data_IF_151629629335
#
_entry.id   IF_151629629335
#
_cell.length_a   1.000
_cell.length_b   1.000
_cell.length_c   1.000
_cell.angle_alpha   90.00
_cell.angle_beta   90.00
_cell.angle_gamma   90.00
#
_symmetry.space_group_name_H-M   'P 1'
#
loop_
_entity.id
_entity.type
_entity.pdbx_description
1 polymer ?
#
# COMPACT_ATOMS: atom_id res chain seq x y z
N UNK A 1 10.18 1.93 -4.50
CA UNK A 1 9.76 3.51 -4.55
C UNK A 1 10.13 4.26 -5.78
N UNK A 2 11.64 4.30 -5.62
CA UNK A 2 12.13 5.31 -6.74
C UNK A 2 11.94 5.01 -8.15
N UNK A 3 11.83 3.77 -9.00
CA UNK A 3 11.34 2.74 -9.77
C UNK A 3 10.15 3.29 -10.37
N UNK A 4 8.92 3.35 -9.41
CA UNK A 4 7.55 3.24 -9.61
C UNK A 4 6.77 4.75 -9.23
N UNK A 5 6.93 4.82 -8.05
CA UNK A 5 6.26 5.84 -7.64
C UNK A 5 6.48 7.73 -7.63
N UNK A 6 7.86 7.66 -7.23
CA UNK A 6 9.12 8.72 -7.93
C UNK A 6 8.70 9.27 -9.63
N UNK A 7 8.48 8.57 -10.25
CA UNK A 7 8.51 9.30 -11.55
C UNK A 7 6.84 9.73 -12.04
N UNK A 8 6.35 8.98 -11.04
CA UNK A 8 4.48 8.56 -10.91
C UNK A 8 4.32 10.20 -10.36
N UNK A 9 4.75 10.55 -9.28
CA UNK A 9 4.58 12.03 -8.48
C UNK A 9 5.16 13.04 -9.20
N UNK A 10 6.23 12.87 -9.57
CA UNK A 10 6.89 13.96 -10.65
C UNK A 10 5.89 14.22 -12.21
N UNK A 11 5.62 13.25 -12.96
CA UNK A 11 4.60 13.43 -13.76
C UNK A 11 3.08 14.17 -13.47
N UNK A 12 2.95 13.16 -12.44
CA UNK A 12 1.20 13.50 -12.07
C UNK A 12 1.18 14.37 -10.91
N UNK A 13 1.64 14.17 -10.43
CA UNK A 13 1.63 15.75 -9.09
C UNK A 13 1.07 14.67 -7.69
N UNK A 14 0.31 13.81 -8.28
CA UNK A 14 -0.66 13.14 -7.13
C UNK A 14 -0.55 11.40 -7.27
N UNK A 15 -0.31 10.85 -5.83
CA UNK A 15 -0.04 9.66 -6.20
C UNK A 15 -0.75 8.74 -5.40
N UNK A 16 -1.43 7.86 -4.99
CA UNK A 16 -2.04 6.83 -4.32
C UNK A 16 -1.43 5.29 -4.40
N UNK A 17 -0.67 5.21 -3.56
CA UNK A 17 -0.08 3.96 -3.19
C UNK A 17 -0.72 3.08 -2.16
N UNK A 18 -1.67 1.96 -2.60
CA UNK A 18 -2.22 1.32 -1.86
C UNK A 18 -1.64 -0.51 -1.83
N UNK A 19 -1.09 -0.77 -0.76
CA UNK A 19 -0.21 -2.02 -0.05
C UNK A 19 -1.17 -2.85 0.25
N UNK A 20 -1.69 -3.76 -0.69
CA UNK A 20 -2.46 -5.21 -0.14
C UNK A 20 -1.60 -6.19 0.78
N UNK A 21 -1.60 -6.33 1.73
CA UNK A 21 -0.82 -7.43 2.38
C UNK A 21 -0.99 -8.18 1.79
N UNK A 22 -0.10 -10.10 1.76
CA UNK A 22 -0.20 -11.41 0.90
C UNK A 22 -0.88 -11.08 0.16
N UNK A 23 -1.14 -10.55 -0.80
CA UNK A 23 -1.46 -10.30 -2.15
C UNK A 23 -0.51 -10.41 -2.83
N UNK A 24 -1.36 -12.11 -3.56
CA UNK A 24 0.40 -12.71 -4.73
C UNK A 24 -0.26 -12.10 -6.08
N UNK A 25 0.85 -12.72 -7.11
CA UNK A 25 0.58 -12.23 -8.29
C UNK A 25 -0.34 -12.67 -8.51
N UNK A 26 -0.49 -13.76 -8.55
CA UNK A 26 -2.04 -14.24 -9.40
C UNK A 26 -3.28 -13.66 -9.09
N UNK A 27 -3.50 -13.35 -7.97
CA UNK A 27 -4.54 -12.26 -7.33
C UNK A 27 -4.53 -11.02 -7.94
N UNK A 28 -2.98 -10.53 -8.23
CA UNK A 28 -3.44 -9.21 -8.71
C UNK A 28 -3.43 -8.90 -10.02
N UNK A 29 -3.11 -10.55 -11.14
CA UNK A 29 -3.39 -10.32 -12.60
C UNK A 29 -4.75 -10.76 -12.68
N UNK A 30 -6.03 -11.45 -11.31
CA UNK A 30 -7.07 -11.43 -11.58
C UNK A 30 -7.85 -9.94 -11.50
N UNK A 31 -7.74 -9.50 -10.70
CA UNK A 31 -7.54 -8.16 -9.76
C UNK A 31 -7.83 -6.83 -11.12
N UNK A 32 -6.11 -7.26 -11.93
CA UNK A 32 -5.95 -6.26 -13.42
C UNK A 32 -7.14 -6.60 -14.38
N UNK A 33 -7.07 -7.52 -14.37
CA UNK A 33 -8.85 -8.11 -15.25
C UNK A 33 -10.05 -7.28 -15.03
N UNK A 34 -10.44 -7.61 -13.88
CA UNK A 34 -11.16 -6.88 -13.18
C UNK A 34 -11.20 -5.04 -13.45
N UNK A 35 -10.09 -4.58 -13.01
CA UNK A 35 -10.07 -3.16 -13.25
C UNK A 35 -9.98 -2.99 -14.69
N UNK A 36 -9.33 -3.41 -15.94
CA UNK A 36 -10.26 -3.38 -17.33
C UNK A 36 -11.34 -3.52 -18.04
N UNK A 37 -11.98 -3.81 -16.92
CA UNK A 37 -13.64 -3.94 -17.16
C UNK A 37 -14.54 -2.84 -16.84
N UNK A 38 -13.41 -1.94 -15.93
CA UNK A 38 -14.09 -0.63 -15.82
C UNK A 38 -14.00 0.56 -16.82
N UNK A 39 -14.33 0.99 -17.94
CA UNK A 39 -14.39 1.74 -18.94
C UNK A 39 -13.55 2.70 -18.15
N UNK A 40 -13.43 3.23 -17.17
CA UNK A 40 -12.61 4.71 -16.71
C UNK A 40 -11.10 4.34 -16.46
N UNK A 41 -10.73 2.95 -16.25
CA UNK A 41 -9.56 2.83 -15.86
C UNK A 41 -8.77 2.14 -16.97
N UNK A 42 -7.13 2.31 -16.82
CA UNK A 42 -6.14 1.71 -17.26
C UNK A 42 -5.33 0.74 -16.24
N UNK A 43 -4.53 -0.02 -16.60
CA UNK A 43 -4.01 -1.29 -15.39
C UNK A 43 -2.74 -1.86 -16.50
N UNK A 44 -2.45 -1.56 -15.87
CA UNK A 44 -0.31 -2.30 -15.94
C UNK A 44 -0.15 -3.08 -14.98
N UNK A 45 0.07 -4.75 -14.91
CA UNK A 45 0.57 -5.13 -14.11
C UNK A 45 2.29 -5.46 -14.89
N UNK A 46 2.96 -4.95 -13.27
CA UNK A 46 4.60 -5.18 -13.27
C UNK A 46 5.04 -6.12 -12.14
N UNK A 47 5.63 -6.93 -13.27
CA UNK A 47 6.40 -8.09 -11.47
C UNK A 47 7.83 -7.41 -11.25
N UNK A 48 7.41 -7.70 -9.94
CA UNK A 48 9.02 -7.56 -8.91
C UNK A 48 9.26 -8.07 -8.61
N UNK A 49 10.65 -8.81 -8.11
CA UNK A 49 11.53 -9.38 -6.93
C UNK A 49 11.37 -8.41 -5.58
N UNK A 50 10.62 -9.46 -4.68
CA UNK A 50 10.62 -9.02 -3.37
C UNK A 50 11.93 -9.33 -2.75
N UNK A 51 11.94 -8.49 -1.94
CA UNK A 51 13.29 -8.45 -0.59
C UNK A 51 13.03 -10.11 -0.06
N UNK A 52 14.98 -10.66 -0.10
CA UNK A 52 14.90 -11.65 0.90
C UNK A 52 15.55 -11.28 2.14
N UNK A 53 15.17 -11.64 3.48
CA UNK A 53 14.09 -13.04 3.54
C UNK A 53 12.71 -12.39 3.30
N UNK A 54 11.63 -13.38 2.96
CA UNK A 54 10.41 -12.74 2.80
C UNK A 54 9.59 -12.89 3.53
N UNK A 55 9.85 -11.55 4.77
CA UNK A 55 8.76 -11.29 5.74
C UNK A 55 8.31 -9.64 5.96
N UNK A 56 7.22 -9.99 6.15
CA UNK A 56 6.10 -9.05 5.88
C UNK A 56 6.71 -7.17 6.35
N UNK A 57 7.13 -7.28 7.89
CA UNK A 57 8.04 -5.95 8.13
C UNK A 57 9.52 -5.57 7.18
N UNK A 58 10.06 -6.79 6.58
CA UNK A 58 11.02 -6.66 5.58
C UNK A 58 10.60 -5.91 4.20
N UNK A 59 9.31 -6.33 3.66
CA UNK A 59 8.68 -6.00 2.84
C UNK A 59 8.10 -4.69 2.80
N UNK A 60 7.49 -4.26 3.76
CA UNK A 60 6.73 -2.81 3.98
C UNK A 60 7.94 -1.87 4.06
N UNK A 61 8.88 -1.95 4.72
CA UNK A 61 9.65 -1.33 4.28
C UNK A 61 10.64 -1.11 3.01
N UNK A 62 10.59 -2.16 2.65
CA UNK A 62 11.30 -1.95 1.30
C UNK A 62 10.57 -1.00 0.39
N UNK A 63 8.98 -1.00 0.24
CA UNK A 63 8.36 -0.14 -0.47
C UNK A 63 7.97 1.19 0.00
N UNK A 64 8.91 1.78 0.99
CA UNK A 64 9.22 3.21 1.19
C UNK A 64 10.34 3.64 0.37
N UNK A 65 10.34 4.98 0.75
CA UNK A 65 11.68 5.22 0.02
C UNK A 65 12.76 5.20 0.87
N UNK A 66 13.66 4.60 0.41
CA UNK A 66 15.03 4.29 0.89
C UNK A 66 16.58 4.26 0.16
N UNK A 67 17.19 4.62 0.87
CA UNK A 67 18.74 4.30 0.02
C UNK A 67 19.33 2.59 1.05
N UNK A 68 18.62 2.25 1.98
CA UNK A 68 19.28 1.34 2.67
C UNK A 68 18.52 1.00 3.53
N UNK A 69 18.56 -0.16 3.44
CA UNK A 69 17.50 -1.26 4.39
C UNK A 69 18.37 -2.11 5.38
N UNK A 70 17.79 -2.04 6.90
CA UNK A 70 19.00 -2.63 8.00
C UNK A 70 17.87 -3.48 8.99
N UNK A 71 18.42 -4.02 9.79
CA UNK A 71 17.69 -4.84 10.64
C UNK A 71 18.64 -3.97 11.76
N UNK A 72 17.93 -4.10 12.98
CA UNK A 72 18.08 -3.36 14.13
C UNK A 72 19.30 -4.78 14.94
N UNK A 73 20.08 -4.18 15.89
CA UNK A 73 21.14 -5.01 16.48
C UNK A 73 20.45 -6.68 16.95
N UNK A 74 18.98 -6.39 17.14
CA UNK A 74 18.45 -7.61 17.84
C UNK A 74 17.35 -8.64 16.70
N UNK A 75 17.52 -7.86 15.69
CA UNK A 75 16.68 -8.26 14.47
C UNK A 75 15.67 -8.00 14.38
N UNK A 76 14.69 -7.85 15.52
CA UNK A 76 13.76 -7.52 15.71
C UNK A 76 13.18 -6.18 14.88
N UNK A 77 13.43 -5.33 14.20
CA UNK A 77 12.59 -3.77 13.74
C UNK A 77 13.91 -3.64 12.34
N UNK A 78 12.78 -3.37 11.43
CA UNK A 78 13.50 -3.09 10.18
C UNK A 78 13.86 -1.11 10.26
N UNK A 79 15.02 -1.23 9.61
CA UNK A 79 15.29 0.43 9.70
C UNK A 79 15.20 0.94 8.69
N UNK A 80 14.50 2.16 7.79
CA UNK A 80 14.73 2.73 6.47
C UNK A 80 15.68 3.61 6.64
N UNK A 81 16.96 4.01 6.20
CA UNK A 81 17.94 5.03 6.49
C UNK A 81 18.32 5.29 8.06
N UNK A 82 18.05 4.40 8.91
CA UNK A 82 18.24 4.67 10.40
C UNK A 82 16.98 4.95 10.82
N UNK A 83 15.85 4.63 10.36
CA UNK A 83 14.64 5.15 11.20
C UNK A 83 13.76 3.68 11.26
N UNK A 84 12.84 3.25 12.11
CA UNK A 84 12.18 2.65 12.46
C UNK A 84 11.13 2.59 11.95
N UNK A 85 10.63 1.68 10.53
CA UNK A 85 9.48 1.63 9.73
C UNK A 85 8.42 0.58 10.55
N UNK A 86 8.27 0.47 11.55
CA UNK A 86 7.52 -0.24 12.09
C UNK A 86 6.45 0.26 12.48
N UNK A 87 5.04 -0.17 12.20
CA UNK A 87 3.60 0.60 12.34
C UNK A 87 3.25 1.70 11.66
N UNK A 88 1.74 2.01 11.28
CA UNK A 88 1.87 3.43 10.12
C UNK A 88 2.75 4.64 10.72
N UNK A 89 2.91 4.72 12.23
CA UNK A 89 3.42 5.89 12.35
C UNK A 89 4.99 5.89 11.97
N UNK A 90 6.30 4.84 12.25
CA UNK A 90 6.68 4.55 11.65
C UNK A 90 6.95 4.88 10.25
N UNK A 91 6.19 4.19 9.96
CA UNK A 91 6.38 4.42 8.07
C UNK A 91 5.90 5.91 7.58
N UNK A 92 5.04 6.35 7.92
CA UNK A 92 4.47 8.22 8.16
C UNK A 92 5.62 9.34 8.33
N UNK A 93 6.62 8.85 8.80
CA UNK A 93 7.40 9.25 9.62
C UNK A 93 8.46 9.89 8.70
N UNK A 94 8.59 8.53 7.99
CA UNK A 94 9.98 8.19 6.73
C UNK A 94 9.44 8.72 5.91
N UNK A 95 8.24 8.45 5.62
CA UNK A 95 7.69 9.19 4.24
C UNK A 95 7.35 11.46 4.33
N UNK A 96 7.46 11.44 5.66
CA UNK A 96 7.25 13.09 5.30
C UNK A 96 9.01 13.14 5.80
N UNK A 97 9.77 12.40 6.09
CA UNK A 97 10.86 12.81 5.45
C UNK A 97 11.55 13.75 4.40
N UNK A 98 10.86 12.66 3.32
CA UNK A 98 11.23 12.50 1.96
C UNK A 98 10.64 13.84 1.16
N UNK A 99 8.97 13.83 2.08
CA UNK A 99 8.04 15.03 1.00
C UNK A 99 7.47 15.76 2.23
N UNK A 100 7.94 15.73 3.01
CA UNK A 100 7.24 16.48 4.19
C UNK A 100 5.76 16.47 4.80
N UNK A 101 4.68 17.44 4.99
CA UNK A 101 3.74 17.45 4.98
C UNK A 101 2.60 16.91 3.86
N UNK A 102 3.14 16.89 2.64
CA UNK A 102 2.47 16.70 1.60
C UNK A 102 2.88 15.00 1.34
N UNK A 103 2.83 14.05 2.34
CA UNK A 103 2.89 12.28 2.41
C UNK A 103 2.48 12.08 3.68
N UNK A 104 1.32 11.09 3.16
CA UNK A 104 0.54 10.44 4.75
C UNK A 104 0.41 9.30 4.58
N UNK A 105 0.38 8.65 5.79
CA UNK A 105 0.11 7.26 5.53
C UNK A 105 -1.28 7.49 6.65
N UNK A 106 -1.89 5.74 6.03
CA UNK A 106 -3.42 5.59 7.23
C UNK A 106 -3.83 3.86 6.74
N UNK A 107 -4.20 3.20 7.15
CA UNK A 107 -4.93 2.43 7.17
C UNK A 107 -6.38 2.84 5.88
N UNK A 108 -6.30 1.70 5.13
CA UNK A 108 -7.27 1.57 4.11
C UNK A 108 -8.86 1.46 4.71
N UNK A 109 -9.03 1.06 5.98
CA UNK A 109 -10.24 0.69 6.77
C UNK A 109 -10.85 2.42 6.76
N UNK A 110 -9.76 3.12 7.02
CA UNK A 110 -10.24 4.17 7.38
C UNK A 110 -10.22 5.49 6.21
N UNK A 111 -9.49 5.31 5.09
CA UNK A 111 -9.88 6.16 3.86
C UNK A 111 -11.37 5.84 3.04
N UNK A 112 -11.73 4.83 3.74
CA UNK A 112 -12.78 4.30 3.46
C UNK A 112 -13.77 4.95 3.98
N UNK A 113 -14.10 5.34 5.53
CA UNK A 113 -14.98 6.15 6.33
C UNK A 113 -15.03 7.43 5.70
N UNK A 114 -13.93 7.89 5.36
CA UNK A 114 -13.78 9.15 4.52
C UNK A 114 -15.42 9.79 4.14
N UNK A 115 -15.83 10.62 4.20
CA UNK A 115 -16.83 10.97 3.53
C UNK A 115 -16.38 11.91 2.15
N UNK A 116 -17.04 12.30 1.24
CA UNK A 116 -16.42 13.25 0.14
C UNK A 116 -15.62 14.23 0.26
N UNK A 117 -16.06 15.33 1.17
CA UNK A 117 -15.60 16.20 1.21
C UNK A 117 -14.29 16.24 2.44
N UNK A 118 -14.31 15.45 3.51
CA UNK A 118 -13.12 14.91 3.61
C UNK A 118 -11.65 14.29 2.99
N UNK A 119 -12.44 13.55 1.68
CA UNK A 119 -11.69 12.55 0.97
C UNK A 119 -10.92 13.85 0.14
N UNK A 120 -11.55 14.77 -0.44
CA UNK A 120 -11.70 15.65 -1.36
C UNK A 120 -10.47 16.75 -0.45
N UNK A 121 -10.61 17.07 0.45
CA UNK A 121 -9.70 18.07 1.69
C UNK A 121 -8.43 16.79 1.84
N UNK A 122 -8.24 15.87 2.60
CA UNK A 122 -7.19 15.59 1.89
C UNK A 122 -6.50 14.65 1.25
N UNK A 123 -7.19 14.49 -0.36
CA UNK A 123 -6.44 14.73 -1.35
C UNK A 123 -6.10 16.17 -1.71
N UNK A 124 -6.75 17.38 -1.80
CA UNK A 124 -5.85 18.48 -1.95
C UNK A 124 -4.64 18.73 -0.88
N UNK A 125 -4.70 18.38 0.23
CA UNK A 125 -3.63 18.80 1.48
C UNK A 125 -2.30 17.75 1.16
N UNK A 126 -2.59 16.50 -0.09
CA UNK A 126 -1.72 15.80 0.42
C UNK A 126 -1.17 15.04 -1.08
N UNK A 127 -0.22 15.16 -1.71
CA UNK A 127 0.64 14.76 -2.64
C UNK A 127 0.84 12.90 -3.48
N UNK A 128 1.22 12.55 -1.83
CA UNK A 128 1.76 11.33 -2.03
C UNK A 128 0.80 10.44 -1.08
N UNK A 129 0.04 9.61 -1.35
CA UNK A 129 -1.14 8.49 -0.42
C UNK A 129 -0.59 7.75 -0.07
N UNK A 130 -0.46 6.61 0.66
CA UNK A 130 0.03 5.39 1.27
C UNK A 130 -1.32 4.48 2.02
N UNK A 131 -1.85 3.98 1.56
CA UNK A 131 -2.84 3.27 2.14
C UNK A 131 -2.36 1.43 2.02
N UNK A 132 -2.96 1.45 3.70
CA UNK A 132 -2.18 -0.10 3.86
C UNK A 132 -3.53 -0.96 4.28
N UNK A 133 -3.48 -2.19 3.45
CA UNK A 133 -4.75 -3.08 3.54
C UNK A 133 -4.11 -4.37 4.00
N UNK A 134 -4.73 -4.98 4.80
CA UNK A 134 -4.19 -6.63 5.13
C UNK A 134 -5.03 -7.62 5.69
N UNK A 135 -5.90 -7.47 5.03
CA UNK A 135 -7.46 -8.20 4.82
C UNK A 135 -6.73 -9.94 4.99
N UNK A 136 -6.26 -10.13 3.38
CA UNK A 136 -5.66 -10.95 3.47
C UNK A 136 -4.77 -11.94 4.45
N UNK A 137 -3.84 -11.24 4.60
CA UNK A 137 -3.10 -11.31 5.44
C UNK A 137 -3.55 -11.81 7.03
N UNK A 138 -4.33 -11.17 7.46
CA UNK A 138 -4.80 -11.06 8.93
C UNK A 138 -5.82 -12.35 8.63
N UNK A 139 -6.68 -12.72 7.88
CA UNK A 139 -7.41 -14.02 7.31
C UNK A 139 -6.44 -15.23 7.48
N UNK A 140 -5.55 -14.99 6.95
CA UNK A 140 -4.41 -16.13 6.88
C UNK A 140 -3.86 -16.17 7.77
N UNK A 141 -3.12 -15.44 8.87
CA UNK A 141 -2.62 -15.80 9.44
C UNK A 141 -3.51 -16.67 10.84
N UNK A 142 -4.95 -16.38 10.94
CA UNK A 142 -5.61 -16.95 12.51
C UNK A 142 -5.93 -18.40 11.81
N UNK A 143 -5.62 -19.29 13.01
CA UNK A 143 -6.01 -20.67 12.64
C UNK A 143 -7.40 -21.08 12.61
N UNK A 144 -8.41 -19.88 13.16
CA UNK A 144 -9.56 -20.07 12.69
C UNK A 144 -10.22 -19.31 11.96
N UNK A 145 -9.48 -18.99 11.04
CA UNK A 145 -10.05 -17.96 9.86
C UNK A 145 -9.36 -18.10 8.22
N UNK A 146 -8.00 -18.94 8.68
CA UNK A 146 -7.43 -19.60 7.61
C UNK A 146 -8.01 -20.14 6.17
N UNK A 147 -8.73 -20.80 6.76
CA UNK A 147 -9.77 -21.36 5.81
C UNK A 147 -10.65 -20.46 4.61
N UNK A 148 -11.02 -19.81 5.21
CA UNK A 148 -11.54 -18.28 4.52
C UNK A 148 -10.41 -17.69 3.83
N UNK A 149 -9.74 -17.84 3.39
CA UNK A 149 -8.37 -17.37 2.95
C UNK A 149 -9.15 -16.85 1.38
N UNK A 150 -9.39 -17.50 0.73
CA UNK A 150 -9.84 -17.48 -0.97
C UNK A 150 -11.05 -16.37 -0.63
N UNK A 151 -11.65 -16.88 0.37
CA UNK A 151 -13.06 -15.82 0.30
C UNK A 151 -12.50 -14.34 0.30
N UNK A 152 -11.30 -14.10 1.80
CA UNK A 152 -10.77 -12.79 1.76
C UNK A 152 -9.83 -12.31 0.52
N UNK A 153 -9.43 -13.26 -0.30
CA UNK A 153 -8.82 -12.74 -1.53
C UNK A 153 -10.20 -12.24 -2.24
N UNK A 154 -11.20 -12.80 -2.51
CA UNK A 154 -12.25 -12.24 -3.47
C UNK A 154 -12.62 -10.73 -2.97
N UNK A 155 -13.09 -11.08 -1.86
CA UNK A 155 -13.04 -9.49 -0.97
C UNK A 155 -12.25 -8.45 -0.86
N UNK A 156 -11.35 -8.82 -0.86
CA UNK A 156 -9.92 -8.10 -0.97
C UNK A 156 -10.27 -7.16 -3.08
N UNK A 157 -10.03 -8.37 -3.67
CA UNK A 157 -10.28 -7.63 -5.14
C UNK A 157 -11.19 -6.64 -5.12
N UNK A 158 -12.56 -7.36 -4.96
CA UNK A 158 -13.97 -6.32 -4.83
C UNK A 158 -13.76 -4.72 -4.35
N UNK A 159 -13.43 -4.78 -3.07
CA UNK A 159 -12.52 -3.74 -2.04
C UNK A 159 -11.66 -3.20 -2.79
N UNK A 160 -10.78 -3.04 -4.04
CA UNK A 160 -9.71 -2.51 -4.46
C UNK A 160 -10.54 -1.50 -5.39
N UNK A 161 -11.47 -2.33 -6.43
CA UNK A 161 -12.40 -1.57 -7.17
C UNK A 161 -12.97 -0.18 -6.61
N UNK A 162 -13.42 -0.84 -5.28
CA UNK A 162 -14.43 0.61 -4.88
C UNK A 162 -13.23 1.72 -4.24
N UNK A 163 -12.26 1.06 -3.68
CA UNK A 163 -11.07 2.24 -3.74
C UNK A 163 -10.92 3.01 -4.42
N UNK A 164 -10.33 2.54 -5.86
CA UNK A 164 -10.25 3.04 -7.12
C UNK A 164 -11.24 4.45 -7.61
N UNK A 165 -12.40 3.61 -6.88
CA UNK A 165 -14.03 4.83 -7.51
C UNK A 165 -13.63 5.86 -6.82
N UNK A 166 -13.84 5.90 -5.58
CA UNK A 166 -13.47 6.83 -4.65
C UNK A 166 -12.61 7.71 -4.55
N UNK A 167 -11.34 7.19 -4.71
CA UNK A 167 -9.70 7.34 -5.24
C UNK A 167 -10.21 8.75 -6.88
N UNK A 168 -10.77 8.22 -7.67
CA UNK A 168 -11.51 9.28 -8.81
C UNK A 168 -12.65 9.84 -8.94
N UNK A 169 -13.23 10.55 -7.15
CA UNK A 169 -14.75 10.67 -7.20
C UNK A 169 -14.17 11.89 -6.90
#
# INVERSE_FOLDING_TARGET
FEKLVRPLLQKKGKVFVVISDAMRYECALELKEMVMREDRYQAELIPMLGVLPSFTQLGMAALLPNKKLELDKNAEKVLVDGQNSQGLEGRQKILQEDFGKKAIAMHLKDFMKLNQEKGRLMTREHDLIYLYHNRIDKTGDDPNTEHLVFDAVQETQQEMIQVFKKISA
#
